data_IF_606122938060
#
_entry.id   IF_606122938060
#
_cell.length_a   1.000
_cell.length_b   1.000
_cell.length_c   1.000
_cell.angle_alpha   90.00
_cell.angle_beta   90.00
_cell.angle_gamma   90.00
#
_symmetry.space_group_name_H-M   'P 1'
#
loop_
_entity.id
_entity.type
_entity.pdbx_description
1 polymer ?
#
# COMPACT_ATOMS: atom_id res chain seq x y z
N UNK A 1 10.95 -65.35 11.37
CA UNK A 1 10.45 -64.22 11.99
C UNK A 1 11.92 -63.21 12.29
N UNK A 2 12.05 -62.65 11.51
CA UNK A 2 12.97 -61.23 12.12
C UNK A 2 12.41 -59.81 11.15
N UNK A 3 11.46 -58.80 11.77
CA UNK A 3 11.44 -57.84 11.33
C UNK A 3 12.37 -56.80 11.61
N UNK A 4 13.24 -56.03 11.35
CA UNK A 4 12.77 -54.94 11.03
C UNK A 4 12.65 -53.93 11.79
N UNK A 5 14.43 -53.77 12.31
CA UNK A 5 14.49 -52.17 12.82
C UNK A 5 14.89 -51.27 11.57
N UNK A 6 14.19 -50.30 11.63
CA UNK A 6 14.40 -48.89 10.98
C UNK A 6 14.43 -47.73 11.79
N UNK A 7 15.83 -47.59 11.93
CA UNK A 7 16.07 -45.70 12.06
C UNK A 7 15.18 -45.21 12.67
N UNK A 8 14.72 -44.95 13.99
CA UNK A 8 14.24 -44.12 14.85
C UNK A 8 14.83 -42.42 14.56
N UNK A 9 16.54 -42.65 14.41
CA UNK A 9 17.26 -41.75 14.74
C UNK A 9 17.06 -40.35 13.57
N UNK A 10 16.71 -40.84 12.72
CA UNK A 10 16.56 -39.56 10.95
C UNK A 10 15.29 -39.11 11.24
N UNK A 11 13.91 -39.12 12.30
CA UNK A 11 13.05 -38.27 12.24
C UNK A 11 13.78 -37.21 13.44
N UNK A 12 14.56 -37.50 13.92
CA UNK A 12 14.61 -36.03 15.25
C UNK A 12 15.78 -35.27 14.58
N UNK A 13 16.78 -35.62 13.47
CA UNK A 13 17.67 -34.65 13.05
C UNK A 13 17.14 -33.69 12.04
N UNK A 14 15.67 -34.51 10.96
CA UNK A 14 15.29 -33.51 10.38
C UNK A 14 14.31 -32.21 10.97
N UNK A 15 13.75 -32.68 12.26
CA UNK A 15 12.71 -31.69 12.80
C UNK A 15 13.76 -30.57 13.71
N UNK A 16 15.23 -31.02 13.60
CA UNK A 16 15.91 -30.07 14.82
C UNK A 16 16.65 -29.07 13.22
N UNK A 17 16.77 -29.65 12.09
CA UNK A 17 17.34 -28.46 10.99
C UNK A 17 16.23 -27.91 10.30
N UNK A 18 14.76 -27.77 10.59
CA UNK A 18 13.61 -27.68 9.85
C UNK A 18 13.41 -26.37 11.48
N UNK A 19 13.50 -26.82 12.75
CA UNK A 19 13.71 -25.77 13.47
C UNK A 19 14.93 -24.94 13.47
N UNK A 20 16.01 -25.09 13.04
CA UNK A 20 17.13 -24.69 12.93
C UNK A 20 17.37 -23.16 11.66
N UNK A 21 16.24 -24.01 10.42
CA UNK A 21 16.69 -23.04 9.09
C UNK A 21 15.19 -21.61 9.48
N UNK A 22 13.69 -22.07 10.16
CA UNK A 22 12.98 -21.57 10.60
C UNK A 22 14.01 -20.04 11.56
N UNK A 23 14.38 -20.59 12.50
CA UNK A 23 14.87 -19.36 13.60
C UNK A 23 15.78 -18.61 12.88
N UNK A 24 16.89 -19.27 11.92
CA UNK A 24 17.63 -18.23 11.28
C UNK A 24 16.91 -17.37 10.22
N UNK A 25 16.16 -17.47 9.53
CA UNK A 25 14.97 -16.30 8.52
C UNK A 25 14.49 -15.65 9.20
N UNK A 26 14.03 -15.57 11.05
CA UNK A 26 13.54 -14.64 11.59
C UNK A 26 14.69 -14.12 12.25
N UNK A 27 15.68 -13.89 12.30
CA UNK A 27 16.98 -13.51 13.06
C UNK A 27 17.76 -13.19 12.10
N UNK A 28 17.64 -13.26 10.89
CA UNK A 28 18.83 -12.49 9.21
C UNK A 28 17.90 -11.24 9.00
N UNK A 29 16.48 -11.17 9.23
CA UNK A 29 15.40 -9.99 9.14
C UNK A 29 15.41 -9.03 10.36
N UNK A 30 15.72 -9.62 11.74
CA UNK A 30 16.18 -8.33 12.48
C UNK A 30 17.41 -8.25 12.51
N UNK A 31 18.49 -8.64 11.84
CA UNK A 31 19.86 -7.99 11.68
C UNK A 31 19.78 -7.22 10.83
N UNK A 32 19.72 -7.63 9.09
CA UNK A 32 19.10 -6.57 8.32
C UNK A 32 18.51 -5.43 8.61
N UNK A 33 17.49 -5.20 9.67
CA UNK A 33 16.87 -4.09 9.83
C UNK A 33 17.46 -2.76 10.22
N UNK A 34 18.98 -3.17 11.38
CA UNK A 34 19.75 -2.35 12.38
C UNK A 34 20.48 -2.25 11.01
N UNK A 35 21.21 -1.34 10.02
CA UNK A 35 22.05 -0.58 9.42
C UNK A 35 21.78 0.29 8.15
N UNK A 36 20.52 -0.01 7.65
CA UNK A 36 20.54 1.04 6.78
C UNK A 36 19.29 2.29 7.20
N UNK A 37 19.72 3.79 7.56
CA UNK A 37 18.82 4.21 7.61
C UNK A 37 18.38 5.16 5.75
N UNK A 38 17.27 4.16 5.62
CA UNK A 38 17.03 4.46 3.69
C UNK A 38 16.19 6.19 3.98
N UNK A 39 16.50 6.85 4.02
CA UNK A 39 15.84 8.01 3.91
C UNK A 39 14.33 7.88 3.11
N UNK A 40 13.20 8.40 4.00
CA UNK A 40 12.19 8.77 3.44
C UNK A 40 11.39 9.90 2.36
N UNK A 41 11.55 9.15 0.95
CA UNK A 41 11.45 9.62 0.05
C UNK A 41 10.29 10.28 -0.33
N UNK A 42 9.55 9.11 -0.05
CA UNK A 42 7.70 9.31 -0.32
C UNK A 42 7.07 9.23 0.70
N UNK A 43 6.52 10.18 1.33
CA UNK A 43 5.71 9.04 2.46
C UNK A 43 4.05 8.79 2.00
N UNK A 44 3.48 9.00 0.81
CA UNK A 44 2.28 8.69 0.37
C UNK A 44 2.77 7.40 -0.49
N UNK A 45 4.12 6.95 -0.78
CA UNK A 45 4.03 5.50 -1.25
C UNK A 45 4.42 4.56 0.22
N UNK A 46 4.99 4.99 1.00
CA UNK A 46 5.10 4.46 2.26
C UNK A 46 3.63 4.30 3.13
N UNK A 47 2.73 5.22 2.84
CA UNK A 47 1.19 5.02 3.29
C UNK A 47 0.44 4.11 2.16
N UNK A 48 0.51 3.91 1.17
CA UNK A 48 -0.41 3.34 0.01
C UNK A 48 0.40 2.04 0.05
N UNK A 49 1.77 1.73 0.29
CA UNK A 49 2.18 0.20 0.61
C UNK A 49 1.58 -0.49 1.89
N UNK A 50 1.80 0.70 2.89
CA UNK A 50 1.46 0.10 4.40
C UNK A 50 -0.13 -0.77 4.25
N UNK A 51 -1.43 -0.06 3.48
CA UNK A 51 -2.39 0.20 3.08
C UNK A 51 -2.73 -1.16 2.45
N UNK A 52 -2.22 -1.45 1.34
CA UNK A 52 -2.48 -2.67 0.09
C UNK A 52 -1.76 -4.22 0.90
N UNK A 53 -0.61 -3.55 1.87
CA UNK A 53 -0.08 -4.78 2.50
C UNK A 53 -1.24 -5.55 4.15
N UNK A 54 -1.41 -4.33 4.31
CA UNK A 54 -2.99 -4.23 5.28
C UNK A 54 -3.75 -5.78 4.57
N UNK A 55 -4.68 -4.88 3.73
CA UNK A 55 -5.59 -5.34 3.03
C UNK A 55 -5.24 -6.75 2.43
N UNK A 56 -4.26 -6.82 1.67
CA UNK A 56 -3.57 -8.34 1.36
C UNK A 56 -3.33 -9.47 2.38
N UNK A 57 -3.37 -8.59 3.43
CA UNK A 57 -3.60 -9.93 5.08
C UNK A 57 -4.84 -9.48 5.57
N UNK A 58 -5.74 -9.13 5.08
CA UNK A 58 -7.23 -9.06 5.34
C UNK A 58 -7.21 -8.42 7.04
N UNK A 59 -6.21 -7.02 7.27
CA UNK A 59 -6.61 -6.72 8.41
C UNK A 59 -7.65 -5.42 8.46
N UNK A 60 -8.70 -5.60 9.37
CA UNK A 60 -9.37 -4.34 9.56
C UNK A 60 -9.28 -3.08 9.74
N UNK A 61 -7.72 -3.02 9.76
CA UNK A 61 -7.59 -1.39 9.98
C UNK A 61 -6.23 -1.48 9.58
N UNK A 62 -5.30 0.33 9.22
CA UNK A 62 -3.99 0.39 8.94
C UNK A 62 -3.74 1.62 9.54
N UNK A 63 -2.71 1.30 10.38
CA UNK A 63 -1.81 3.18 11.18
C UNK A 63 -0.75 3.32 10.46
N UNK A 64 -0.84 4.66 9.65
CA UNK A 64 0.13 5.38 8.92
C UNK A 64 1.03 6.43 9.44
N UNK A 65 1.64 6.44 9.33
CA UNK A 65 2.95 7.17 9.96
C UNK A 65 4.05 7.48 8.85
N UNK A 66 4.55 9.55 8.55
CA UNK A 66 4.01 10.03 9.07
C UNK A 66 2.80 10.46 8.33
N UNK A 67 2.04 11.02 8.69
CA UNK A 67 0.74 11.92 8.68
C UNK A 67 1.28 12.88 7.39
N UNK A 68 0.41 13.58 6.16
CA UNK A 68 0.38 14.36 5.67
C UNK A 68 -0.64 15.12 5.14
N UNK A 69 -0.99 16.51 5.00
CA UNK A 69 -1.90 16.76 4.10
C UNK A 69 -2.38 16.23 2.60
N UNK A 70 -1.35 15.76 2.20
CA UNK A 70 -1.51 15.16 0.79
C UNK A 70 -2.21 13.54 0.74
N UNK A 71 -1.63 12.66 2.06
CA UNK A 71 -2.02 11.38 2.30
C UNK A 71 -3.61 11.57 2.79
N UNK A 72 -3.80 12.64 3.78
CA UNK A 72 -5.39 12.71 3.96
C UNK A 72 -6.11 13.44 2.92
N UNK A 73 -6.14 14.20 2.14
CA UNK A 73 -6.75 14.41 0.91
C UNK A 73 -6.96 13.34 0.15
N UNK A 74 -5.95 12.10 -0.40
CA UNK A 74 -5.86 10.98 -0.97
C UNK A 74 -6.96 10.13 -0.27
N UNK A 75 -7.05 10.12 1.07
CA UNK A 75 -8.07 8.85 1.52
C UNK A 75 -9.41 9.51 1.63
N UNK A 76 -9.82 10.60 1.32
CA UNK A 76 -10.92 11.62 1.06
C UNK A 76 -11.12 11.03 -0.48
N UNK A 77 -10.70 11.11 -1.96
CA UNK A 77 -11.00 10.61 -2.81
C UNK A 77 -11.24 9.17 -2.41
N UNK A 78 -10.55 8.22 -2.00
CA UNK A 78 -10.28 6.89 -1.68
C UNK A 78 -11.88 6.25 -0.99
N UNK A 79 -12.31 7.26 -0.26
CA UNK A 79 -13.56 7.28 1.13
C UNK A 79 -14.67 7.43 0.11
N UNK A 80 -14.75 8.76 -0.67
CA UNK A 80 -15.63 9.47 -1.36
C UNK A 80 -16.15 8.40 -2.21
N UNK A 81 -15.17 8.07 -3.06
CA UNK A 81 -15.43 6.13 -3.82
C UNK A 81 -15.82 4.71 -2.96
N UNK A 82 -15.86 4.68 -1.49
CA UNK A 82 -16.24 3.68 -0.73
C UNK A 82 -15.36 2.71 -0.81
N UNK A 83 -13.67 2.66 -1.06
CA UNK A 83 -12.59 1.72 -1.33
C UNK A 83 -12.04 1.44 0.38
N UNK A 84 -12.53 2.48 1.05
CA UNK A 84 -11.86 2.69 2.11
C UNK A 84 -13.12 3.04 3.33
N UNK A 85 -13.23 2.50 4.26
CA UNK A 85 -14.11 3.27 5.90
C UNK A 85 -13.72 4.48 5.99
N UNK A 86 -13.87 5.18 7.23
CA UNK A 86 -13.87 5.70 8.09
C UNK A 86 -12.39 6.34 8.42
N UNK A 87 -11.57 7.25 8.62
CA UNK A 87 -10.28 7.04 8.59
C UNK A 87 -10.19 8.47 9.75
N UNK A 88 -9.03 8.47 10.72
CA UNK A 88 -8.82 8.67 11.94
C UNK A 88 -8.30 9.72 11.81
N UNK A 89 -7.67 11.50 11.96
CA UNK A 89 -6.51 11.68 12.70
C UNK A 89 -6.41 12.11 13.98
N UNK A 90 -4.80 11.22 14.45
CA UNK A 90 -4.94 11.43 15.64
C UNK A 90 -3.29 12.07 15.40
N UNK A 91 -3.56 13.55 16.30
CA UNK A 91 -2.35 14.56 16.86
C UNK A 91 -1.62 13.86 17.90
N UNK A 92 -0.29 13.62 17.48
CA UNK A 92 0.69 13.36 18.45
C UNK A 92 2.22 14.34 18.60
N UNK A 93 1.78 15.33 18.81
CA UNK A 93 2.56 16.81 18.28
C UNK A 93 3.69 16.49 17.73
N UNK A 94 4.39 15.52 16.84
CA UNK A 94 5.08 15.46 16.17
C UNK A 94 4.77 15.57 14.56
N UNK A 95 4.52 14.45 13.71
CA UNK A 95 3.95 14.57 12.31
C UNK A 95 2.76 14.01 12.40
N UNK A 96 1.82 13.55 13.44
CA UNK A 96 0.58 12.94 13.16
C UNK A 96 0.62 11.71 12.90
N UNK A 97 -0.69 10.48 13.00
CA UNK A 97 -0.84 9.44 12.76
C UNK A 97 -2.25 9.28 12.04
N UNK A 98 -2.28 8.43 11.03
CA UNK A 98 -3.85 8.64 10.31
C UNK A 98 -4.20 6.64 10.50
N UNK A 99 -5.24 6.64 11.67
CA UNK A 99 -6.10 5.38 11.09
C UNK A 99 -7.23 5.01 10.08
N UNK A 100 -6.59 4.30 9.90
CA UNK A 100 -7.73 3.78 8.15
C UNK A 100 -8.60 2.35 8.69
N UNK A 101 -9.52 2.54 8.31
CA UNK A 101 -10.36 1.64 8.86
C UNK A 101 -10.48 0.75 7.20
N UNK A 102 -10.54 -0.49 7.00
CA UNK A 102 -10.40 -1.28 5.79
C UNK A 102 -11.66 -2.36 5.37
N UNK A 103 -12.06 -2.27 4.48
CA UNK A 103 -13.70 -2.75 4.07
C UNK A 103 -12.97 -4.04 3.53
N UNK A 104 -12.24 -4.18 2.78
CA UNK A 104 -11.98 -5.56 2.31
C UNK A 104 -12.25 -5.46 0.66
N UNK A 105 -12.39 -3.94 -0.13
CA UNK A 105 -12.53 -4.16 -1.46
C UNK A 105 -11.15 -3.03 -2.24
N UNK A 106 -10.26 -2.53 -1.55
CA UNK A 106 -8.99 -2.59 -1.91
C UNK A 106 -8.10 -3.45 -2.68
N UNK A 107 -8.54 -3.56 -4.20
CA UNK A 107 -7.63 -4.84 -4.71
C UNK A 107 -5.80 -4.23 -4.58
N UNK A 108 -5.44 -2.91 -5.33
CA UNK A 108 -4.69 -2.11 -5.41
C UNK A 108 -4.53 -0.80 -5.26
N UNK A 109 -3.08 -0.23 -4.39
CA UNK A 109 -3.33 0.90 -4.84
C UNK A 109 -1.55 1.42 -4.90
N UNK A 110 -1.25 2.25 -5.37
CA UNK A 110 0.16 2.90 -5.83
C UNK A 110 0.14 4.42 -5.72
N UNK A 111 1.69 4.55 -5.59
CA UNK A 111 1.45 6.12 -6.04
C UNK A 111 2.33 5.65 -7.49
N UNK A 112 2.25 6.91 -8.66
CA UNK A 112 2.79 6.97 -9.41
C UNK A 112 4.49 8.13 -9.29
N UNK A 113 5.39 7.29 -9.54
CA UNK A 113 7.15 8.28 -9.86
C UNK A 113 7.77 7.55 -10.56
N UNK A 114 8.27 9.22 -10.93
CA UNK A 114 7.74 10.29 -11.10
C UNK A 114 6.67 11.23 -11.20
N UNK A 115 6.28 12.18 -10.79
CA UNK A 115 4.64 12.95 -10.58
C UNK A 115 4.36 13.32 -12.51
N UNK A 116 4.25 12.57 -12.80
CA UNK A 116 4.17 13.31 -14.50
C UNK A 116 3.09 14.29 -14.68
N UNK A 117 3.45 15.51 -15.67
CA UNK A 117 2.45 16.49 -16.37
C UNK A 117 1.71 15.42 -16.82
N UNK A 118 -0.63 15.82 -16.72
CA UNK A 118 -0.82 15.07 -17.72
C UNK A 118 -2.21 16.39 -18.31
N UNK A 119 -2.04 16.32 -19.36
CA UNK A 119 -3.24 17.41 -19.79
C UNK A 119 -4.22 16.43 -19.66
N UNK A 120 -6.01 17.18 -20.37
CA UNK A 120 -7.06 16.80 -20.15
C UNK A 120 -7.03 15.82 -21.36
N UNK A 121 -6.66 15.91 -22.22
CA UNK A 121 -7.02 15.06 -23.21
C UNK A 121 -5.43 13.76 -23.30
N UNK A 122 -4.80 13.97 -21.99
CA UNK A 122 -3.76 12.88 -21.51
C UNK A 122 -4.26 11.62 -21.03
N UNK A 123 -5.33 11.80 -19.84
CA UNK A 123 -6.31 11.39 -19.26
C UNK A 123 -6.44 9.95 -19.62
N UNK A 124 -7.06 10.21 -20.69
CA UNK A 124 -7.31 8.83 -21.80
C UNK A 124 -6.94 7.84 -21.23
N UNK A 125 -5.39 8.12 -21.75
CA UNK A 125 -4.03 7.09 -22.89
C UNK A 125 -3.64 6.83 -20.46
N UNK A 126 -3.59 7.58 -19.62
CA UNK A 126 -3.41 7.52 -18.87
C UNK A 126 -3.90 6.14 -17.72
N UNK A 127 -5.71 6.60 -18.01
CA UNK A 127 -6.74 5.65 -17.76
C UNK A 127 -6.33 4.15 -18.13
N UNK A 128 -6.32 4.25 -19.55
CA UNK A 128 -6.27 2.68 -20.13
C UNK A 128 -4.86 2.17 -19.42
N UNK A 129 -3.91 2.73 -19.44
CA UNK A 129 -2.46 2.36 -19.10
C UNK A 129 -2.53 1.51 -17.14
N UNK A 130 -2.78 2.31 -16.25
CA UNK A 130 -3.31 1.95 -15.16
C UNK A 130 -4.17 1.57 -14.35
N UNK A 131 -5.34 0.98 -15.19
CA UNK A 131 -6.83 0.46 -14.63
C UNK A 131 -6.82 -0.15 -15.38
N UNK A 132 -7.09 -1.44 -14.71
CA UNK A 132 -7.73 -2.63 -15.20
C UNK A 132 -8.72 -2.49 -16.23
N UNK A 133 -9.67 -2.17 -15.86
CA UNK A 133 -11.08 -1.40 -16.82
C UNK A 133 -11.79 0.02 -16.49
N UNK A 134 -12.24 0.43 -17.86
CA UNK A 134 -12.73 1.73 -17.97
C UNK A 134 -13.93 2.11 -16.92
N UNK A 135 -14.45 0.87 -16.60
CA UNK A 135 -15.48 1.02 -14.90
C UNK A 135 -14.91 0.55 -13.65
N UNK A 136 -13.46 0.41 -14.06
CA UNK A 136 -13.02 0.34 -12.14
C UNK A 136 -11.63 0.94 -12.35
N UNK A 137 -11.80 1.44 -10.77
CA UNK A 137 -10.39 2.36 -10.87
C UNK A 137 -10.31 3.84 -10.39
N UNK A 138 -9.34 4.17 -10.24
CA UNK A 138 -9.26 5.89 -10.14
C UNK A 138 -8.02 6.13 -9.92
N UNK A 139 -7.67 6.96 -11.02
CA UNK A 139 -6.39 8.07 -10.97
C UNK A 139 -6.64 9.05 -10.16
N UNK A 140 -5.81 9.52 -9.05
CA UNK A 140 -5.82 10.39 -8.61
C UNK A 140 -4.86 11.63 -8.92
N UNK A 141 -5.46 12.74 -9.39
CA UNK A 141 -4.30 13.89 -10.02
C UNK A 141 -4.41 15.20 -9.00
N UNK A 142 -3.28 15.89 -9.16
CA UNK A 142 -3.16 17.21 -8.10
C UNK A 142 -3.28 18.30 -9.63
N UNK A 143 -4.24 18.74 -9.29
CA UNK A 143 -5.13 20.06 -10.54
C UNK A 143 -4.36 21.43 -9.73
N UNK A 144 -4.79 22.41 -10.28
CA UNK A 144 -4.70 23.76 -9.77
C UNK A 144 -5.92 23.77 -8.22
N UNK A 145 -7.17 23.11 -8.92
CA UNK A 145 -7.77 23.20 -8.20
C UNK A 145 -8.24 21.90 -6.79
N UNK A 146 -7.06 21.51 -6.76
CA UNK A 146 -6.83 20.93 -5.85
C UNK A 146 -6.73 19.41 -6.03
N UNK A 147 -6.85 18.17 -5.30
CA UNK A 147 -6.71 16.39 -5.18
C UNK A 147 -8.00 16.06 -5.96
N UNK A 148 -8.41 15.58 -6.70
CA UNK A 148 -9.12 15.20 -7.59
C UNK A 148 -9.07 13.57 -8.26
N UNK A 149 -10.24 13.34 -8.04
CA UNK A 149 -10.48 12.08 -9.26
C UNK A 149 -9.71 12.54 -10.67
N UNK A 150 -9.51 11.44 -11.83
CA UNK A 150 -9.52 11.48 -13.12
C UNK A 150 -10.71 12.04 -13.68
N UNK A 151 -11.81 11.61 -13.18
CA UNK A 151 -13.21 11.68 -13.88
C UNK A 151 -13.91 13.24 -13.32
N UNK A 152 -14.06 13.50 -12.34
CA UNK A 152 -13.84 15.00 -11.86
C UNK A 152 -12.93 16.28 -12.41
N UNK A 153 -11.63 15.59 -12.75
CA UNK A 153 -10.78 16.69 -13.53
C UNK A 153 -11.18 16.47 -14.89
N UNK A 154 -11.75 15.64 -15.57
CA UNK A 154 -12.72 16.01 -16.85
C UNK A 154 -13.48 16.43 -16.82
N UNK A 155 -14.31 16.19 -15.91
CA UNK A 155 -15.55 17.45 -16.05
C UNK A 155 -15.54 18.77 -15.58
N UNK A 156 -14.48 18.88 -15.21
CA UNK A 156 -14.16 20.89 -14.70
C UNK A 156 -12.96 20.63 -16.32
N UNK A 157 -12.71 20.14 -16.66
CA UNK A 157 -11.95 20.55 -18.09
C UNK A 157 -10.01 21.01 -16.97
N UNK A 158 -9.74 20.25 -16.43
CA UNK A 158 -8.16 20.44 -15.76
C UNK A 158 -7.38 19.74 -16.04
N UNK A 159 -6.20 19.68 -16.63
CA UNK A 159 -4.95 18.71 -16.63
C UNK A 159 -4.40 18.85 -14.95
N UNK A 160 -3.26 18.36 -14.80
CA UNK A 160 -2.52 18.03 -13.71
C UNK A 160 -1.29 17.48 -13.35
N UNK A 161 -1.24 16.62 -12.66
CA UNK A 161 0.29 16.03 -12.29
C UNK A 161 -0.35 15.11 -11.68
N UNK A 162 0.29 13.58 -12.04
CA UNK A 162 0.04 11.98 -11.41
C UNK A 162 0.39 11.84 -10.20
N UNK A 163 -0.80 11.27 -8.99
CA UNK A 163 -0.18 10.99 -7.74
C UNK A 163 -0.08 10.02 -7.88
N UNK A 164 -1.33 8.88 -8.33
CA UNK A 164 -1.43 7.61 -8.08
C UNK A 164 -2.91 7.05 -8.54
N UNK A 165 -3.00 5.90 -7.84
CA UNK A 165 -4.00 5.40 -8.53
C UNK A 165 -4.46 4.05 -7.15
N UNK A 166 -5.91 3.81 -7.15
CA UNK A 166 -6.33 2.88 -6.67
C UNK A 166 -7.78 1.95 -7.51
N UNK A 167 -7.83 0.87 -7.46
CA UNK A 167 -8.77 -0.28 -7.57
C UNK A 167 -9.12 -1.29 -6.85
#
# INVERSE_FOLDING_TARGET
MRRGERDESDGVEEEALVGYKRRHRVFERFLVQGLLRMVRVSVLNDALKSMYNAEKRGKRQVMIRPSSKVIIKFLLVMQKHGYIGEFEYVDDHRAGKIVVELNGRLNKCGVISPRFDVGVKEIEPWTARLLPSRQFGYIVLTTSAGIMDHEEARRKNVGGKVLGFFY
#
